data_IF_081880848802
#
_entry.id   IF_081880848802
#
_cell.length_a   1.000
_cell.length_b   1.000
_cell.length_c   1.000
_cell.angle_alpha   90.00
_cell.angle_beta   90.00
_cell.angle_gamma   90.00
#
_symmetry.space_group_name_H-M   'P 1'
#
loop_
_entity.id
_entity.type
_entity.pdbx_description
1 polymer ?
#
# COMPACT_ATOMS: atom_id res chain seq x y z
N UNK A 1 -21.15 4.56 4.51
CA UNK A 1 -19.93 4.44 4.55
C UNK A 1 -19.01 4.44 3.86
N UNK A 2 -18.39 5.12 3.49
CA UNK A 2 -16.84 5.30 2.78
C UNK A 2 -16.33 4.53 2.73
N UNK A 3 -16.02 4.21 1.42
CA UNK A 3 -15.21 3.05 1.15
C UNK A 3 -13.67 3.15 1.70
N UNK A 4 -13.01 2.76 2.92
CA UNK A 4 -11.47 3.41 3.20
C UNK A 4 -10.68 3.01 2.20
N UNK A 5 -10.48 1.91 1.34
CA UNK A 5 -9.77 1.93 0.50
C UNK A 5 -9.50 2.80 -0.71
N UNK A 6 -11.04 3.08 -1.13
CA UNK A 6 -11.08 4.12 -2.02
C UNK A 6 -11.52 5.60 -2.00
N UNK A 7 -10.95 5.90 -0.67
CA UNK A 7 -10.72 7.03 0.33
C UNK A 7 -9.08 7.36 -0.06
N UNK A 8 -8.50 6.29 0.40
CA UNK A 8 -6.80 6.46 0.80
C UNK A 8 -6.25 6.46 -0.76
N UNK A 9 -7.14 5.72 -1.78
CA UNK A 9 -6.56 5.50 -2.92
C UNK A 9 -6.59 7.04 -4.01
N UNK A 10 -7.78 7.91 -3.33
CA UNK A 10 -8.14 9.14 -4.14
C UNK A 10 -6.82 10.10 -3.14
N UNK A 11 -7.09 9.85 -2.42
CA UNK A 11 -5.34 10.65 -1.94
C UNK A 11 -4.60 10.45 -1.91
N UNK A 12 -4.42 9.26 -2.32
CA UNK A 12 -2.69 8.59 -3.13
C UNK A 12 -2.63 9.38 -4.13
N UNK A 13 -3.57 9.41 -5.10
CA UNK A 13 -4.03 9.90 -6.81
C UNK A 13 -3.33 11.54 -6.70
N UNK A 14 -4.53 12.28 -6.05
CA UNK A 14 -4.66 13.90 -5.34
C UNK A 14 -3.25 14.08 -4.66
N UNK A 15 -2.27 13.24 -4.40
CA UNK A 15 -0.79 13.89 -3.59
C UNK A 15 0.25 13.42 -4.62
N UNK A 16 -0.45 13.52 -5.85
CA UNK A 16 0.64 13.08 -7.32
C UNK A 16 2.28 12.18 -6.56
N UNK A 17 2.38 11.24 -5.80
CA UNK A 17 3.18 11.03 -5.07
C UNK A 17 3.44 9.41 -5.94
N UNK A 18 2.39 9.11 -6.52
CA UNK A 18 2.58 7.92 -7.03
C UNK A 18 1.82 7.96 -8.67
N UNK A 19 2.48 8.56 -9.33
CA UNK A 19 2.03 8.99 -10.49
C UNK A 19 2.55 7.66 -11.52
N UNK A 20 3.70 7.08 -11.74
CA UNK A 20 3.84 5.91 -12.25
C UNK A 20 3.65 4.72 -11.52
N UNK A 21 2.41 4.47 -10.58
CA UNK A 21 2.17 3.33 -10.31
C UNK A 21 0.78 3.15 -10.89
N UNK A 22 0.57 2.40 -10.74
CA UNK A 22 -0.96 1.47 -11.17
C UNK A 22 -1.70 1.03 -10.03
N UNK A 23 -2.50 1.65 -9.64
CA UNK A 23 -3.01 1.61 -8.24
C UNK A 23 -4.47 0.55 -8.63
N UNK A 24 -4.75 -0.36 -7.84
CA UNK A 24 -5.69 -1.46 -7.65
C UNK A 24 -6.19 -1.41 -6.06
N UNK A 25 -7.25 -1.83 -6.52
CA UNK A 25 -8.30 -2.22 -5.08
C UNK A 25 -8.64 -3.60 -4.82
N UNK A 26 -8.01 -4.15 -3.47
CA UNK A 26 -8.92 -5.28 -3.56
C UNK A 26 -8.11 -6.62 -3.89
N UNK A 27 -7.65 -6.54 -5.39
CA UNK A 27 -6.92 -7.68 -5.93
C UNK A 27 -5.60 -7.07 -6.70
N UNK A 28 -4.99 -8.15 -6.62
CA UNK A 28 -3.43 -7.97 -7.43
C UNK A 28 -4.23 -8.24 -9.35
N UNK A 29 -4.39 -7.62 -10.06
CA UNK A 29 -4.22 -8.22 -11.71
C UNK A 29 -3.04 -7.64 -12.30
N UNK A 30 -2.27 -8.16 -13.12
CA UNK A 30 -0.72 -8.54 -13.78
C UNK A 30 -1.37 -7.86 -14.91
N UNK A 31 -0.41 -6.89 -14.85
CA UNK A 31 -1.03 -6.17 -16.66
C UNK A 31 0.03 -6.73 -17.87
N UNK A 32 0.69 -7.79 -17.36
CA UNK A 32 1.44 -8.40 -18.47
C UNK A 32 2.77 -7.33 -18.78
N UNK A 33 2.73 -6.17 -18.67
CA UNK A 33 4.05 -5.23 -18.76
C UNK A 33 5.14 -5.16 -18.11
N UNK A 34 6.31 -5.82 -18.11
CA UNK A 34 7.24 -6.20 -16.96
C UNK A 34 7.73 -4.27 -16.17
N UNK A 35 7.22 -3.49 -16.86
CA UNK A 35 8.07 -2.51 -16.31
C UNK A 35 7.09 -1.79 -15.55
N UNK A 36 5.86 -2.12 -14.94
CA UNK A 36 4.64 -1.75 -14.87
C UNK A 36 4.85 -1.58 -13.20
N UNK A 37 4.97 -0.63 -12.57
CA UNK A 37 4.66 -0.82 -10.86
C UNK A 37 3.18 -0.98 -10.34
N UNK A 38 3.03 -1.29 -9.00
CA UNK A 38 1.60 -1.41 -8.67
C UNK A 38 1.35 -0.99 -7.25
N UNK A 39 0.59 -0.33 -6.63
CA UNK A 39 -0.27 -0.15 -5.71
C UNK A 39 -1.20 -1.27 -5.29
N UNK A 40 -1.73 -2.03 -4.32
CA UNK A 40 -2.28 -2.23 -4.21
C UNK A 40 -2.85 -2.24 -2.99
N UNK A 41 -4.11 -1.63 -3.04
CA UNK A 41 -5.23 -1.48 -1.73
C UNK A 41 -6.09 -2.61 -1.29
N UNK A 42 -5.73 -3.21 -0.01
CA UNK A 42 -6.92 -4.16 0.46
C UNK A 42 -7.39 -3.85 1.98
N UNK A 43 -8.60 -3.58 1.93
CA UNK A 43 -8.83 -3.35 3.50
C UNK A 43 -8.25 -4.62 4.21
N UNK A 44 -8.23 -4.07 5.69
CA UNK A 44 -7.42 -4.93 6.45
C UNK A 44 -8.19 -5.90 7.45
N UNK A 45 -8.50 -7.24 6.94
CA UNK A 45 -9.11 -8.45 7.18
C UNK A 45 -8.12 -9.09 8.20
N UNK A 46 -8.09 -9.12 9.49
CA UNK A 46 -7.11 -9.98 9.81
C UNK A 46 -7.06 -10.18 11.11
N UNK A 47 -6.30 -11.11 12.15
CA UNK A 47 -6.40 -11.01 13.92
C UNK A 47 -4.91 -10.36 13.99
N UNK A 48 -5.38 -9.39 15.07
CA UNK A 48 -4.23 -8.57 15.59
C UNK A 48 -4.18 -9.43 17.35
N UNK A 49 -3.03 -10.23 17.46
CA UNK A 49 -2.92 -10.48 18.84
C UNK A 49 -3.91 -11.79 18.72
N UNK A 50 -4.19 -12.67 18.00
CA UNK A 50 -5.12 -13.88 18.27
C UNK A 50 -6.68 -13.33 18.58
N UNK A 51 -6.81 -12.16 18.59
CA UNK A 51 -8.65 -11.66 18.64
C UNK A 51 -8.86 -10.83 17.06
N UNK A 52 -9.67 -11.72 16.67
CA UNK A 52 -10.84 -11.55 15.47
C UNK A 52 -11.17 -10.11 15.97
N UNK A 53 -10.75 -8.76 15.89
CA UNK A 53 -10.77 -7.35 15.81
C UNK A 53 -10.85 -7.29 14.35
N UNK A 54 -12.18 -6.46 13.46
CA UNK A 54 -12.19 -5.49 13.06
C UNK A 54 -11.52 -4.49 12.88
N UNK A 55 -10.18 -4.67 12.23
CA UNK A 55 -8.96 -3.56 12.35
C UNK A 55 -9.27 -2.82 11.08
N UNK A 56 -10.22 -1.47 11.33
CA UNK A 56 -10.69 -1.32 10.37
C UNK A 56 -9.76 -0.29 9.28
N UNK A 57 -8.28 -0.99 9.25
CA UNK A 57 -7.29 -0.38 8.71
C UNK A 57 -7.06 -0.86 6.98
N UNK A 58 -6.40 0.02 6.50
CA UNK A 58 -6.26 -0.59 4.88
C UNK A 58 -4.45 -1.27 4.59
N UNK A 59 -4.43 -1.99 4.00
CA UNK A 59 -2.73 -2.28 3.86
C UNK A 59 -2.62 -2.01 2.54
N UNK A 60 -1.74 -1.19 2.33
CA UNK A 60 -0.65 -1.30 0.88
C UNK A 60 0.01 -1.67 0.70
N UNK A 61 0.18 -2.56 -0.86
CA UNK A 61 1.19 -3.20 -1.15
C UNK A 61 2.13 -2.35 -2.25
N UNK A 62 3.42 -2.33 -2.20
CA UNK A 62 4.04 -1.17 -3.43
C UNK A 62 4.85 -2.97 -3.93
N UNK A 63 4.50 -3.10 -5.19
CA UNK A 63 5.21 -3.84 -6.11
C UNK A 63 6.17 -2.90 -6.73
N UNK A 64 7.08 -3.76 -7.06
CA UNK A 64 8.00 -3.43 -8.75
C UNK A 64 8.01 -4.35 -9.75
N UNK A 65 8.06 -3.46 -10.74
CA UNK A 65 8.52 -4.18 -12.01
C UNK A 65 9.11 -5.25 -12.53
N UNK A 66 8.84 -6.34 -12.82
CA UNK A 66 9.75 -7.80 -13.20
C UNK A 66 11.52 -7.16 -13.61
N UNK A 67 11.76 -5.76 -14.21
CA UNK A 67 12.86 -5.51 -15.03
C UNK A 67 13.23 -4.57 -13.91
N UNK A 68 13.03 -4.45 -12.71
CA UNK A 68 13.26 -3.40 -11.72
C UNK A 68 13.42 -3.81 -10.46
N UNK A 69 13.65 -5.57 -10.16
CA UNK A 69 13.69 -5.82 -8.62
C UNK A 69 15.07 -5.25 -7.80
N UNK A 70 16.21 -5.31 -8.74
CA UNK A 70 17.56 -4.60 -8.00
C UNK A 70 18.03 -3.11 -7.89
N UNK A 71 17.00 -2.87 -9.10
CA UNK A 71 17.57 -1.27 -9.06
C UNK A 71 16.16 0.02 -8.39
N UNK A 72 14.96 -0.87 -8.58
CA UNK A 72 13.79 -0.39 -7.81
C UNK A 72 13.67 -0.58 -6.13
N UNK A 73 14.55 -1.34 -5.51
CA UNK A 73 14.17 -1.24 -3.84
C UNK A 73 14.36 0.33 -3.02
N UNK A 74 15.55 0.91 -3.80
CA UNK A 74 15.87 2.66 -3.71
C UNK A 74 14.67 3.22 -3.58
N UNK A 75 14.10 3.07 -5.03
CA UNK A 75 13.06 4.41 -5.45
C UNK A 75 11.76 3.81 -4.76
N UNK A 76 11.29 2.43 -4.32
CA UNK A 76 10.26 1.79 -3.96
C UNK A 76 9.87 2.42 -2.69
N UNK A 77 11.42 2.26 -1.29
CA UNK A 77 11.87 2.76 0.04
C UNK A 77 11.35 4.35 0.03
N UNK A 78 11.71 5.42 -1.24
CA UNK A 78 11.69 6.90 -0.76
C UNK A 78 10.21 6.90 -1.23
N UNK A 79 9.43 6.39 -2.10
CA UNK A 79 7.98 6.33 -2.20
C UNK A 79 7.13 6.16 -0.95
N UNK A 80 7.36 4.76 -0.62
CA UNK A 80 6.84 4.39 0.79
C UNK A 80 7.23 5.80 1.63
N UNK A 81 8.40 6.36 2.39
CA UNK A 81 8.52 7.21 3.01
C UNK A 81 8.24 8.59 2.64
N UNK A 82 7.67 8.87 1.49
CA UNK A 82 7.36 10.07 0.67
C UNK A 82 5.67 10.02 1.25
N UNK A 83 5.26 8.99 1.41
CA UNK A 83 3.57 8.80 1.29
C UNK A 83 3.61 8.89 3.08
N UNK A 84 4.77 8.62 3.79
CA UNK A 84 4.16 8.82 5.23
C UNK A 84 4.71 10.06 5.65
N UNK A 85 5.57 10.65 5.36
CA UNK A 85 5.75 11.92 5.05
C UNK A 85 4.74 13.04 5.05
N UNK A 86 3.87 12.84 3.45
CA UNK A 86 3.01 13.21 3.26
C UNK A 86 1.92 13.04 4.27
N UNK A 87 1.42 11.89 5.07
CA UNK A 87 0.38 11.77 5.57
C UNK A 87 0.76 12.27 6.71
N UNK A 88 1.78 12.79 7.48
CA UNK A 88 1.63 13.62 8.53
C UNK A 88 1.80 14.79 8.51
N UNK A 89 1.80 15.56 7.18
CA UNK A 89 1.51 16.93 6.37
C UNK A 89 0.08 17.39 6.42
N UNK A 90 -0.76 16.10 5.42
CA UNK A 90 -2.00 16.33 5.04
C UNK A 90 -2.98 14.80 5.75
N UNK A 91 -3.01 14.96 6.73
CA UNK A 91 -3.69 13.80 7.41
C UNK A 91 -5.43 14.26 6.99
N UNK A 92 -5.85 13.26 5.62
CA UNK A 92 -7.50 13.55 6.09
C UNK A 92 -7.91 13.03 6.42
N UNK A 93 -8.01 11.72 7.23
CA UNK A 93 -8.56 10.72 8.04
C UNK A 93 -8.21 10.24 9.14
N UNK A 94 -8.22 9.66 10.20
CA UNK A 94 -8.19 9.28 10.93
C UNK A 94 -7.63 7.82 11.05
N UNK A 95 -7.43 6.79 9.92
CA UNK A 95 -6.71 6.29 9.26
C UNK A 95 -4.91 6.34 9.27
N UNK A 96 -4.87 7.83 8.54
CA UNK A 96 -3.65 7.88 8.43
C UNK A 96 -2.61 8.39 9.49
N UNK A 97 -2.87 7.87 11.10
CA UNK A 97 -2.10 8.44 12.01
C UNK A 97 -1.38 7.32 12.56
N UNK A 98 -1.01 6.10 11.94
CA UNK A 98 -0.55 4.84 12.30
C UNK A 98 0.31 4.60 11.12
N UNK A 99 1.06 4.84 10.39
CA UNK A 99 1.51 3.87 9.04
C UNK A 99 2.42 2.96 9.25
N UNK A 100 2.28 1.57 9.93
CA UNK A 100 3.64 0.14 9.71
C UNK A 100 4.09 0.42 8.57
N UNK A 101 5.37 0.14 8.28
CA UNK A 101 5.70 -0.22 7.32
C UNK A 101 6.61 -1.39 8.05
N UNK A 102 6.18 -2.55 7.16
CA UNK A 102 6.42 -3.83 7.06
C UNK A 102 7.69 -4.68 5.96
N UNK A 103 8.61 -4.73 6.08
CA UNK A 103 9.62 -5.05 5.34
C UNK A 103 9.32 -6.17 4.96
N UNK A 104 9.26 -6.36 3.61
CA UNK A 104 8.68 -7.45 3.17
C UNK A 104 7.68 -8.65 3.49
N UNK A 105 6.76 -7.82 3.04
CA UNK A 105 5.03 -8.96 3.62
C UNK A 105 5.14 -10.20 3.15
N UNK A 106 4.64 -10.93 4.10
CA UNK A 106 4.54 -12.56 3.57
C UNK A 106 3.20 -12.40 2.90
N UNK A 107 3.75 -13.79 1.68
CA UNK A 107 2.72 -14.30 1.02
C UNK A 107 1.56 -13.67 0.42
N UNK A 108 1.70 -12.39 0.02
CA UNK A 108 0.88 -11.43 -1.14
C UNK A 108 1.68 -10.89 -1.98
N UNK A 109 1.11 -11.45 -3.57
CA UNK A 109 1.07 -11.23 -4.64
C UNK A 109 2.44 -11.54 -5.51
N UNK A 110 2.83 -13.07 -4.75
CA UNK A 110 3.97 -13.89 -5.28
C UNK A 110 3.56 -14.40 -6.81
N UNK A 111 3.11 -13.78 -8.09
CA UNK A 111 3.58 -14.35 -8.88
C UNK A 111 4.66 -14.91 -9.48
N UNK A 112 5.44 -15.85 -10.18
CA UNK A 112 7.08 -16.11 -10.38
C UNK A 112 7.69 -15.25 -10.52
N UNK A 113 7.56 -14.13 -11.07
CA UNK A 113 7.95 -12.44 -11.51
C UNK A 113 8.21 -11.25 -10.82
N UNK A 114 6.85 -11.48 -9.96
CA UNK A 114 6.68 -10.12 -9.51
C UNK A 114 6.35 -10.20 -7.72
N UNK A 115 6.99 -9.40 -6.93
CA UNK A 115 6.99 -9.35 -5.42
C UNK A 115 6.99 -8.17 -5.16
N UNK A 116 5.76 -8.02 -4.18
CA UNK A 116 5.39 -7.08 -2.86
C UNK A 116 6.56 -6.65 -2.15
N UNK A 117 7.42 -5.51 -2.43
CA UNK A 117 8.78 -5.20 -1.75
C UNK A 117 8.87 -4.64 -0.32
N UNK A 118 7.58 -4.05 -0.10
CA UNK A 118 7.39 -3.20 0.82
C UNK A 118 5.40 -3.12 1.50
N UNK A 119 5.24 -3.21 2.25
CA UNK A 119 3.96 -3.22 2.84
C UNK A 119 3.75 -1.74 3.75
N UNK A 120 2.65 -0.92 4.01
CA UNK A 120 1.96 -0.28 4.81
C UNK A 120 0.72 -0.14 5.04
N UNK A 121 0.65 -0.14 6.69
CA UNK A 121 -0.13 -0.30 6.92
C UNK A 121 -0.84 0.95 7.70
N UNK A 122 -2.25 1.31 7.20
CA UNK A 122 -2.69 2.17 7.45
C UNK A 122 -3.87 2.20 8.84
N UNK A 123 -3.73 2.29 9.84
CA UNK A 123 -4.30 1.75 10.89
C UNK A 123 -5.18 3.46 11.35
N UNK A 124 -6.97 2.92 11.32
CA UNK A 124 -8.03 3.70 11.40
C UNK A 124 -8.24 3.59 13.04
N UNK A 125 -8.05 4.59 13.66
CA UNK A 125 -8.65 4.91 15.01
C UNK A 125 -9.97 5.25 14.67
N UNK A 126 -10.59 4.17 15.27
CA UNK A 126 -12.06 4.61 15.15
C UNK A 126 -12.21 5.38 16.76
N UNK A 127 -13.02 6.23 17.00
CA UNK A 127 -13.03 7.24 17.76
C UNK A 127 -14.59 7.17 17.99
#
# INVERSE_FOLDING_TARGET
MIDAVETIKDWLVDSGLVTDYKIQADQFKDSNVNTDKFLILYPNGGLIDGSLQENPGVRLLIMSGVESPSRGAGSIMQTALDIIDYSRVVPEFGCLALIQVINMPSGVGRSENRRAFLELNFLTIIK
#
